data_IF_729931875680
#
_entry.id   IF_729931875680
#
_cell.length_a   1.000
_cell.length_b   1.000
_cell.length_c   1.000
_cell.angle_alpha   90.00
_cell.angle_beta   90.00
_cell.angle_gamma   90.00
#
_symmetry.space_group_name_H-M   'P 1'
#
loop_
_entity.id
_entity.type
_entity.pdbx_description
1 polymer ?
#
# COMPACT_ATOMS: atom_id res chain seq x y z
N UNK A 1 -31.69 -5.97 -18.31
CA UNK A 1 -32.50 -5.95 -17.17
C UNK A 1 -31.68 -7.03 -16.36
N UNK A 2 -31.11 -6.40 -15.26
CA UNK A 2 -30.30 -7.05 -14.63
C UNK A 2 -30.60 -7.79 -13.53
N UNK A 3 -30.61 -9.33 -13.87
CA UNK A 3 -31.02 -10.73 -12.76
C UNK A 3 -30.14 -11.17 -11.78
N UNK A 4 -28.77 -10.42 -11.73
CA UNK A 4 -28.12 -10.79 -10.59
C UNK A 4 -27.26 -9.58 -10.10
N UNK A 5 -27.08 -9.38 -8.77
CA UNK A 5 -25.70 -8.42 -8.64
C UNK A 5 -25.31 -9.03 -7.28
N UNK A 6 -23.68 -9.02 -7.95
CA UNK A 6 -22.73 -9.73 -7.17
C UNK A 6 -21.44 -8.57 -6.42
N UNK A 7 -21.74 -7.71 -5.09
CA UNK A 7 -20.96 -7.72 -4.03
C UNK A 7 -20.33 -8.35 -3.63
N UNK A 8 -18.68 -8.23 -3.95
CA UNK A 8 -17.73 -8.82 -2.65
C UNK A 8 -16.74 -7.67 -2.06
N UNK A 9 -16.14 -8.53 -1.05
CA UNK A 9 -15.70 -8.23 0.12
C UNK A 9 -16.48 -6.91 0.41
N UNK A 10 -17.96 -7.36 0.93
CA UNK A 10 -18.74 -6.39 1.52
C UNK A 10 -18.61 -6.27 2.80
N UNK A 11 -17.53 -6.64 3.44
CA UNK A 11 -17.01 -6.00 4.93
C UNK A 11 -16.58 -4.69 4.99
N UNK A 12 -16.37 -4.44 3.78
CA UNK A 12 -15.50 -2.91 3.74
C UNK A 12 -16.55 -2.09 3.12
N UNK A 13 -17.60 -2.28 3.07
CA UNK A 13 -18.67 -1.37 2.69
C UNK A 13 -19.16 -0.36 3.53
N UNK A 14 -19.14 0.83 3.42
CA UNK A 14 -20.14 2.12 4.11
C UNK A 14 -21.54 1.83 4.00
N UNK A 15 -22.06 2.70 5.08
CA UNK A 15 -24.40 3.04 5.03
C UNK A 15 -24.02 3.53 3.43
N UNK A 16 -23.89 4.60 2.75
CA UNK A 16 -24.35 4.91 1.82
C UNK A 16 -23.74 4.06 0.39
N UNK A 17 -22.97 2.98 0.39
CA UNK A 17 -23.02 1.83 -0.30
C UNK A 17 -24.14 0.64 -0.14
N UNK A 18 -24.36 0.48 1.21
CA UNK A 18 -25.16 -0.42 1.46
C UNK A 18 -26.51 -0.01 0.72
N UNK A 19 -26.65 1.41 0.91
CA UNK A 19 -27.90 1.92 0.41
C UNK A 19 -28.20 2.03 -1.06
N UNK A 20 -27.02 2.57 -1.54
CA UNK A 20 -27.14 2.42 -3.22
C UNK A 20 -27.48 0.80 -3.47
N UNK A 21 -26.43 0.12 -3.02
CA UNK A 21 -26.46 -1.68 -3.72
C UNK A 21 -28.47 -2.11 -2.96
N UNK A 22 -28.79 -2.00 -2.15
CA UNK A 22 -30.61 -1.77 -1.93
C UNK A 22 -31.45 -1.14 -2.63
N UNK A 23 -30.99 -0.18 -2.94
CA UNK A 23 -32.40 0.70 -3.93
C UNK A 23 -31.96 -0.23 -5.42
N UNK A 24 -30.40 -0.34 -5.78
CA UNK A 24 -30.54 -0.85 -7.06
C UNK A 24 -31.40 -1.83 -7.11
N UNK A 25 -31.21 -3.12 -6.35
CA UNK A 25 -32.10 -4.33 -6.10
C UNK A 25 -33.61 -4.04 -6.03
N UNK A 26 -33.97 -3.05 -5.28
CA UNK A 26 -35.48 -2.79 -5.11
C UNK A 26 -35.68 -2.14 -6.72
N UNK A 27 -35.08 -1.50 -6.87
CA UNK A 27 -35.55 -1.14 -8.18
C UNK A 27 -35.44 -1.89 -9.21
N UNK A 28 -34.50 -2.96 -9.75
CA UNK A 28 -34.94 -4.01 -11.15
C UNK A 28 -35.60 -5.51 -10.15
N UNK A 29 -36.30 -4.83 -8.89
CA UNK A 29 -37.29 -5.71 -7.87
C UNK A 29 -36.73 -7.08 -7.86
N UNK A 30 -37.84 -8.14 -7.28
CA UNK A 30 -37.68 -9.04 -6.84
C UNK A 30 -36.60 -10.52 -7.72
N UNK A 31 -37.53 -10.24 -8.70
CA UNK A 31 -36.23 -11.28 -9.78
C UNK A 31 -34.76 -10.85 -9.86
N UNK A 32 -34.86 -9.65 -9.75
CA UNK A 32 -32.97 -9.49 -9.32
C UNK A 32 -32.25 -10.23 -7.63
N UNK A 33 -31.72 -10.72 -8.48
CA UNK A 33 -31.13 -11.70 -7.03
C UNK A 33 -29.56 -10.71 -6.51
N UNK A 34 -29.42 -10.49 -5.20
CA UNK A 34 -28.41 -9.75 -4.14
C UNK A 34 -27.39 -10.77 -4.05
N UNK A 35 -26.56 -11.53 -3.88
CA UNK A 35 -24.86 -11.71 -3.79
C UNK A 35 -24.15 -11.30 -3.04
N UNK A 36 -24.44 -10.56 -2.18
CA UNK A 36 -22.91 -10.47 -0.90
C UNK A 36 -22.01 -11.54 -0.22
N UNK A 37 -20.93 -11.46 -0.70
CA UNK A 37 -19.93 -11.81 -0.35
C UNK A 37 -18.82 -11.20 0.86
N UNK A 38 -17.78 -11.60 1.35
CA UNK A 38 -17.27 -11.35 2.56
C UNK A 38 -17.02 -12.24 3.99
N UNK A 39 -15.95 -11.39 4.58
CA UNK A 39 -15.52 -12.01 6.09
C UNK A 39 -15.07 -10.99 6.60
N UNK A 40 -16.09 -10.92 7.58
CA UNK A 40 -15.68 -9.91 8.99
C UNK A 40 -14.40 -9.59 9.71
N UNK A 41 -13.54 -10.49 9.53
CA UNK A 41 -12.49 -11.19 10.33
C UNK A 41 -10.98 -10.09 9.45
N UNK A 42 -11.94 -9.59 7.88
CA UNK A 42 -11.18 -9.26 7.04
C UNK A 42 -11.60 -7.90 7.07
N UNK A 43 -12.42 -6.81 7.76
CA UNK A 43 -12.75 -5.73 7.92
C UNK A 43 -11.54 -5.09 8.71
N UNK A 44 -11.05 -4.71 7.98
CA UNK A 44 -9.71 -3.43 8.26
C UNK A 44 -9.56 -2.43 7.79
N UNK A 45 -11.24 -1.21 7.27
CA UNK A 45 -10.91 -0.08 6.98
C UNK A 45 -11.99 0.62 7.59
N UNK A 46 -12.07 0.23 8.93
CA UNK A 46 -13.10 1.18 10.28
C UNK A 46 -12.84 2.71 9.63
N UNK A 47 -11.49 2.92 9.47
CA UNK A 47 -11.10 4.68 9.20
C UNK A 47 -11.92 5.18 8.02
N UNK A 48 -12.24 4.17 7.01
CA UNK A 48 -12.75 4.40 5.73
C UNK A 48 -14.38 4.98 5.69
N UNK A 49 -15.09 4.44 6.78
CA UNK A 49 -16.25 4.04 7.39
C UNK A 49 -17.05 2.66 6.96
N UNK A 50 -16.11 1.54 6.58
CA UNK A 50 -16.60 0.04 7.05
C UNK A 50 -17.11 0.11 8.39
N UNK A 51 -18.52 -0.40 8.17
CA UNK A 51 -19.45 -1.20 9.18
C UNK A 51 -19.34 -2.61 9.35
N UNK A 52 -18.68 -3.08 10.55
CA UNK A 52 -19.08 -4.59 11.16
C UNK A 52 -20.52 -4.80 10.88
N UNK A 53 -21.68 -4.18 11.04
CA UNK A 53 -22.90 -4.55 10.93
C UNK A 53 -23.31 -4.82 9.56
N UNK A 54 -22.67 -4.25 8.49
CA UNK A 54 -22.76 -4.27 7.19
C UNK A 54 -23.67 -5.29 6.63
N UNK A 55 -23.11 -6.95 7.51
CA UNK A 55 -24.13 -7.34 6.90
C UNK A 55 -25.53 -7.64 7.44
N UNK A 56 -25.68 -7.38 8.90
CA UNK A 56 -26.63 -7.64 9.77
C UNK A 56 -27.87 -6.19 8.94
N UNK A 57 -27.28 -5.44 8.91
CA UNK A 57 -28.07 -4.34 7.61
C UNK A 57 -28.86 -4.48 6.69
N UNK A 58 -27.72 -5.34 5.74
CA UNK A 58 -28.16 -5.53 4.48
C UNK A 58 -28.89 -6.79 4.57
N UNK A 59 -29.34 -7.56 5.79
CA UNK A 59 -29.84 -8.27 6.16
C UNK A 59 -31.48 -8.61 6.65
N UNK A 60 -31.37 -7.40 7.48
CA UNK A 60 -32.27 -6.55 7.90
C UNK A 60 -33.73 -5.97 6.92
N UNK A 61 -32.68 -5.47 6.11
CA UNK A 61 -33.30 -4.47 4.87
C UNK A 61 -34.61 -5.48 4.27
N UNK A 62 -36.09 -4.79 4.52
CA UNK A 62 -37.71 -5.03 3.82
C UNK A 62 -37.46 -5.25 2.79
N UNK A 63 -38.18 -6.38 1.79
CA UNK A 63 -38.68 -6.21 0.88
C UNK A 63 -37.35 -6.15 -0.65
N UNK A 64 -36.77 -7.15 0.42
CA UNK A 64 -35.69 -7.62 -0.82
C UNK A 64 -35.30 -9.04 -0.88
N UNK A 65 -36.51 -9.80 -0.08
CA UNK A 65 -36.41 -11.45 0.07
C UNK A 65 -35.89 -11.87 1.25
N UNK A 66 -36.05 -13.33 1.03
CA UNK A 66 -35.51 -14.02 2.19
C UNK A 66 -34.05 -14.04 2.01
N UNK A 67 -33.05 -14.37 3.13
CA UNK A 67 -31.48 -14.63 2.67
C UNK A 67 -31.41 -16.21 2.53
N UNK A 68 -30.30 -16.78 2.40
CA UNK A 68 -29.86 -17.65 2.81
C UNK A 68 -28.15 -17.72 2.84
N UNK A 69 -27.67 -18.12 3.92
CA UNK A 69 -26.58 -17.84 4.35
C UNK A 69 -25.57 -19.16 3.98
N UNK A 70 -24.45 -19.27 3.27
CA UNK A 70 -23.77 -20.06 2.94
C UNK A 70 -21.89 -19.80 3.48
N UNK A 71 -21.49 -20.43 4.57
CA UNK A 71 -20.68 -20.42 4.59
C UNK A 71 -19.25 -21.13 3.80
N UNK A 72 -18.40 -20.71 3.36
CA UNK A 72 -17.06 -20.90 2.87
C UNK A 72 -15.92 -21.55 3.68
N UNK A 73 -15.62 -22.52 3.85
CA UNK A 73 -14.94 -23.18 4.88
C UNK A 73 -13.64 -23.99 4.28
N UNK A 74 -13.51 -24.17 3.03
CA UNK A 74 -12.43 -25.14 2.06
C UNK A 74 -11.13 -23.87 2.10
N UNK A 75 -10.01 -23.89 2.37
CA UNK A 75 -8.99 -23.13 1.79
C UNK A 75 -8.06 -24.20 0.62
N UNK A 76 -7.95 -23.19 -0.47
CA UNK A 76 -6.93 -23.71 -1.59
C UNK A 76 -5.49 -23.31 -1.39
N UNK A 77 -5.09 -22.16 -0.56
CA UNK A 77 -3.73 -21.38 0.16
C UNK A 77 -2.89 -21.92 1.07
N UNK A 78 -3.56 -22.40 1.95
CA UNK A 78 -2.55 -22.25 3.21
C UNK A 78 -2.29 -24.27 3.19
N UNK A 79 -1.07 -24.14 3.72
CA UNK A 79 -1.06 -25.60 4.35
C UNK A 79 -1.82 -25.85 5.81
N UNK A 80 -2.33 -27.22 5.60
CA UNK A 80 -2.69 -27.53 7.01
C UNK A 80 -2.42 -27.02 8.10
N UNK A 81 -0.79 -27.29 8.66
CA UNK A 81 -0.02 -27.32 9.66
C UNK A 81 -0.28 -25.63 9.78
N UNK A 82 -0.15 -25.23 9.07
CA UNK A 82 -0.04 -23.74 9.30
C UNK A 82 -1.69 -22.98 9.30
N UNK A 83 -2.79 -23.24 8.53
CA UNK A 83 -3.84 -22.90 9.38
C UNK A 83 -4.13 -23.73 10.76
N UNK A 84 -3.89 -24.84 11.24
CA UNK A 84 -4.54 -25.12 12.32
C UNK A 84 -3.53 -24.42 13.55
N UNK A 85 -2.39 -24.02 13.20
CA UNK A 85 -1.91 -22.38 14.17
C UNK A 85 -2.42 -21.37 14.34
N UNK A 86 -2.89 -21.53 12.95
CA UNK A 86 -4.24 -19.89 12.78
C UNK A 86 -5.40 -19.96 13.79
N UNK A 87 -6.06 -21.20 13.44
CA UNK A 87 -7.14 -21.70 14.15
C UNK A 87 -6.86 -21.82 16.09
N UNK A 88 -5.69 -22.29 16.07
CA UNK A 88 -5.60 -21.86 17.73
C UNK A 88 -5.47 -20.16 17.99
N UNK A 89 -4.82 -19.33 17.59
CA UNK A 89 -4.76 -18.16 17.75
C UNK A 89 -5.98 -17.59 17.54
N UNK A 90 -6.18 -17.99 16.53
CA UNK A 90 -8.21 -16.72 16.10
C UNK A 90 -8.60 -17.23 17.36
N UNK A 91 -9.21 -18.65 17.55
CA UNK A 91 -10.07 -19.04 18.39
C UNK A 91 -9.61 -18.51 19.91
N UNK A 92 -8.67 -18.27 20.05
CA UNK A 92 -8.20 -17.34 21.77
C UNK A 92 -8.65 -15.85 21.43
N UNK A 93 -8.61 -15.42 20.45
CA UNK A 93 -9.27 -13.90 19.89
C UNK A 93 -10.18 -14.35 20.04
N UNK A 94 -10.98 -14.76 19.65
CA UNK A 94 -12.18 -14.99 19.73
C UNK A 94 -12.99 -14.98 20.50
N UNK A 95 -12.45 -16.16 21.86
CA UNK A 95 -12.55 -16.10 22.99
C UNK A 95 -12.79 -15.00 24.12
N UNK A 96 -11.88 -14.03 23.41
CA UNK A 96 -11.54 -12.55 24.27
C UNK A 96 -12.01 -12.23 24.13
N UNK A 97 -13.24 -12.00 22.86
CA UNK A 97 -14.16 -11.13 21.92
C UNK A 97 -13.37 -10.02 21.22
N UNK A 98 -12.20 -9.99 20.95
CA UNK A 98 -11.22 -9.89 20.38
C UNK A 98 -11.64 -9.40 18.20
N UNK A 99 -11.62 -10.70 18.11
CA UNK A 99 -11.92 -11.39 16.88
C UNK A 99 -13.32 -12.34 16.70
N UNK A 100 -14.18 -11.57 15.71
CA UNK A 100 -15.57 -12.35 15.55
C UNK A 100 -15.35 -13.75 14.45
N UNK A 101 -14.40 -14.60 15.86
CA UNK A 101 -14.37 -16.04 15.43
C UNK A 101 -15.00 -16.70 16.06
N UNK A 102 -15.86 -18.22 15.40
CA UNK A 102 -16.54 -19.40 15.82
C UNK A 102 -15.87 -20.38 15.64
N UNK A 103 -15.08 -20.97 15.78
CA UNK A 103 -14.69 -22.27 16.09
C UNK A 103 -15.65 -22.87 15.02
N UNK A 104 -16.91 -23.30 15.50
CA UNK A 104 -17.71 -24.28 14.25
C UNK A 104 -17.84 -23.83 13.05
N UNK A 105 -18.24 -22.35 12.80
CA UNK A 105 -18.11 -21.81 11.69
C UNK A 105 -16.90 -21.38 10.65
N UNK A 106 -15.97 -20.61 11.23
CA UNK A 106 -14.65 -20.31 10.76
C UNK A 106 -13.41 -21.16 10.62
N UNK A 107 -13.58 -22.55 11.11
CA UNK A 107 -12.77 -23.17 10.75
C UNK A 107 -12.64 -23.49 9.16
N UNK A 108 -11.41 -22.87 9.17
CA UNK A 108 -10.85 -23.48 7.64
C UNK A 108 -10.13 -25.08 7.56
N UNK A 109 -10.76 -25.23 6.46
CA UNK A 109 -10.13 -27.00 6.10
C UNK A 109 -8.86 -26.92 4.83
N UNK A 110 -7.78 -27.39 4.94
CA UNK A 110 -6.93 -27.02 3.66
C UNK A 110 -7.62 -28.36 2.76
N UNK A 111 -7.28 -27.55 1.72
CA UNK A 111 -7.73 -28.35 0.41
C UNK A 111 -6.17 -28.85 -0.04
N UNK A 112 -5.33 -28.54 0.24
CA UNK A 112 -3.56 -28.04 -0.65
C UNK A 112 -2.84 -29.42 0.48
N UNK A 113 -2.62 -30.80 0.21
CA UNK A 113 -2.39 -31.83 0.23
C UNK A 113 -0.97 -31.22 0.00
N UNK A 114 -0.39 -30.47 -0.18
CA UNK A 114 1.31 -30.16 -0.06
C UNK A 114 1.87 -30.61 1.11
N UNK A 115 2.83 -31.73 0.79
CA UNK A 115 3.70 -32.32 1.72
C UNK A 115 5.22 -31.49 1.47
N UNK A 116 4.75 -30.34 2.32
CA UNK A 116 5.85 -29.30 2.59
C UNK A 116 6.77 -29.86 3.44
N UNK A 117 8.09 -30.24 3.47
CA UNK A 117 8.97 -30.93 4.30
C UNK A 117 9.35 -30.61 5.93
N UNK A 118 9.32 -31.64 6.77
CA UNK A 118 8.89 -31.51 7.90
C UNK A 118 9.52 -29.98 8.78
N UNK A 119 10.15 -29.36 7.72
CA UNK A 119 10.89 -27.89 8.62
C UNK A 119 9.51 -27.18 9.28
N UNK A 120 9.45 -26.47 9.64
CA UNK A 120 8.56 -25.50 10.80
C UNK A 120 8.00 -24.68 10.22
N UNK A 121 7.01 -24.70 9.63
CA UNK A 121 6.00 -23.80 8.93
C UNK A 121 5.88 -22.64 9.61
N UNK A 122 6.06 -22.39 11.07
CA UNK A 122 5.62 -21.18 11.94
C UNK A 122 7.08 -21.24 12.89
N UNK A 123 7.09 -19.88 13.32
CA UNK A 123 8.64 -19.96 13.95
C UNK A 123 8.61 -18.81 14.66
N UNK A 124 8.84 -18.65 15.12
CA UNK A 124 9.18 -17.20 16.21
C UNK A 124 10.66 -17.63 16.66
N UNK A 125 11.00 -16.07 16.26
CA UNK A 125 12.75 -15.84 16.40
C UNK A 125 12.56 -15.02 17.71
N UNK A 126 13.20 -15.20 19.01
CA UNK A 126 13.67 -14.66 20.01
C UNK A 126 14.66 -13.55 19.82
N UNK A 127 14.35 -12.49 20.12
CA UNK A 127 15.35 -11.09 19.96
C UNK A 127 15.55 -10.64 21.46
N UNK A 128 16.54 -10.10 21.60
CA UNK A 128 16.73 -9.07 22.74
C UNK A 128 17.57 -7.69 21.99
N UNK A 129 16.08 -7.05 22.08
CA UNK A 129 16.42 -6.15 21.17
C UNK A 129 16.94 -4.75 22.33
N UNK A 130 18.22 -4.54 22.43
CA UNK A 130 18.87 -3.41 23.58
C UNK A 130 18.67 -2.12 23.08
N UNK A 131 18.96 -2.02 21.27
CA UNK A 131 18.71 -1.12 20.85
C UNK A 131 18.22 -1.44 19.06
N UNK A 132 18.07 -0.29 18.30
CA UNK A 132 17.24 -0.39 16.71
C UNK A 132 18.51 -1.26 16.15
N UNK A 133 19.82 -1.28 16.47
CA UNK A 133 20.57 -1.93 15.36
C UNK A 133 20.83 -3.52 15.63
N UNK A 134 20.55 -3.83 16.97
CA UNK A 134 20.49 -4.90 16.80
C UNK A 134 19.02 -5.85 16.75
N UNK A 135 18.08 -4.92 16.84
CA UNK A 135 17.14 -5.56 16.34
C UNK A 135 16.60 -5.82 14.50
N UNK A 136 17.07 -4.60 13.92
CA UNK A 136 17.59 -4.57 12.40
C UNK A 136 18.78 -5.96 12.24
N UNK A 137 19.70 -6.42 12.79
CA UNK A 137 20.37 -7.76 12.31
C UNK A 137 19.48 -8.35 12.48
N UNK A 138 18.91 -8.94 13.29
CA UNK A 138 18.16 -9.93 13.72
C UNK A 138 17.30 -10.22 12.37
N UNK A 139 16.68 -9.18 12.00
CA UNK A 139 15.56 -9.02 11.07
C UNK A 139 16.23 -9.35 9.89
N UNK A 140 17.35 -9.15 9.56
CA UNK A 140 18.01 -9.62 8.21
C UNK A 140 18.87 -10.56 8.40
N UNK A 141 19.16 -11.12 9.24
CA UNK A 141 19.78 -13.01 9.69
C UNK A 141 18.54 -13.51 8.93
N UNK A 142 17.11 -13.10 9.83
CA UNK A 142 16.03 -14.13 9.71
C UNK A 142 15.68 -13.78 8.45
N UNK A 143 15.82 -12.78 7.49
CA UNK A 143 15.45 -12.81 6.00
C UNK A 143 16.77 -13.72 5.08
N UNK A 144 17.61 -13.74 5.34
CA UNK A 144 18.93 -14.41 5.24
C UNK A 144 18.88 -15.84 4.35
N UNK A 145 18.22 -16.26 6.42
CA UNK A 145 17.43 -17.54 6.53
C UNK A 145 16.25 -18.22 5.96
N UNK A 146 15.32 -16.96 5.36
CA UNK A 146 14.17 -17.35 4.91
C UNK A 146 14.16 -17.63 3.23
N UNK A 147 15.43 -16.72 2.58
CA UNK A 147 15.55 -16.79 1.65
C UNK A 147 16.49 -18.31 0.92
N UNK A 148 17.58 -18.34 1.88
CA UNK A 148 17.92 -19.42 1.85
C UNK A 148 17.13 -21.09 1.55
N UNK A 149 16.31 -21.16 3.00
CA UNK A 149 15.17 -21.99 2.67
C UNK A 149 14.65 -22.55 1.43
N UNK A 150 13.95 -21.18 0.96
CA UNK A 150 12.86 -20.99 -0.08
C UNK A 150 14.04 -21.13 -1.83
N UNK A 151 15.14 -21.08 -1.59
CA UNK A 151 16.18 -21.12 -2.83
C UNK A 151 16.19 -22.19 -2.24
N UNK A 152 16.34 -23.51 -1.94
CA UNK A 152 16.43 -24.79 -1.86
C UNK A 152 15.35 -25.47 -2.24
N UNK A 153 14.19 -24.55 -1.35
CA UNK A 153 12.99 -25.29 -2.08
C UNK A 153 12.51 -25.76 -3.23
N UNK A 154 13.43 -24.12 -4.26
CA UNK A 154 13.40 -23.73 -5.56
C UNK A 154 13.38 -24.99 -6.52
N UNK A 155 14.66 -25.12 -5.94
CA UNK A 155 15.80 -27.02 -6.76
C UNK A 155 15.02 -28.02 -7.04
N UNK A 156 14.10 -28.36 -5.72
CA UNK A 156 13.40 -29.42 -5.48
C UNK A 156 11.66 -29.29 -6.12
N UNK A 157 11.16 -28.38 -6.32
CA UNK A 157 9.69 -28.14 -6.71
C UNK A 157 9.89 -27.16 -7.34
N UNK A 158 8.93 -26.82 -8.46
CA UNK A 158 8.69 -25.81 -8.90
C UNK A 158 7.42 -24.41 -8.10
N UNK A 159 8.10 -23.74 -8.04
CA UNK A 159 6.81 -23.13 -7.24
C UNK A 159 6.51 -21.80 -7.66
N UNK A 160 5.29 -20.93 -7.38
CA UNK A 160 5.02 -20.35 -8.43
C UNK A 160 5.58 -18.86 -7.37
N UNK A 161 5.33 -17.91 -8.22
CA UNK A 161 6.22 -16.20 -7.85
C UNK A 161 5.69 -16.35 -6.20
N UNK A 162 4.49 -15.99 -6.34
CA UNK A 162 3.50 -15.42 -5.29
C UNK A 162 4.61 -16.94 -3.82
N UNK A 163 4.79 -18.01 -4.18
CA UNK A 163 5.22 -19.17 -3.44
C UNK A 163 6.83 -18.90 -2.90
N UNK A 164 7.15 -18.07 -4.33
CA UNK A 164 9.11 -17.72 -3.85
C UNK A 164 9.04 -16.33 -3.41
N UNK A 165 7.67 -15.77 -3.45
CA UNK A 165 7.78 -14.47 -2.29
C UNK A 165 7.64 -14.40 -0.88
N UNK A 166 9.28 -14.30 0.10
CA UNK A 166 8.97 -13.46 1.04
C UNK A 166 8.38 -11.92 1.76
N UNK A 167 7.48 -11.61 2.31
CA UNK A 167 6.66 -11.18 2.41
C UNK A 167 6.72 -10.29 4.44
N UNK A 168 7.65 -9.04 4.40
CA UNK A 168 7.85 -8.34 5.65
C UNK A 168 6.26 -7.87 5.44
N UNK A 169 5.73 -7.82 6.65
CA UNK A 169 4.16 -7.46 6.82
C UNK A 169 4.79 -6.30 7.92
N UNK A 170 4.11 -5.07 8.08
CA UNK A 170 4.25 -3.89 8.56
C UNK A 170 3.07 -3.38 8.91
N UNK A 171 2.69 -2.55 10.32
CA UNK A 171 1.74 -1.80 10.20
C UNK A 171 1.48 -0.45 9.74
N UNK A 172 2.52 0.13 10.05
CA UNK A 172 2.63 1.61 9.19
C UNK A 172 3.67 1.77 7.99
N UNK A 173 3.37 2.70 7.49
CA UNK A 173 4.17 3.11 6.41
C UNK A 173 5.53 3.48 6.84
N UNK A 174 5.93 4.20 7.93
CA UNK A 174 7.50 4.59 8.45
C UNK A 174 7.68 3.58 8.56
N UNK A 175 7.52 2.25 8.94
CA UNK A 175 8.24 1.18 9.05
C UNK A 175 8.80 0.65 7.68
N UNK A 176 8.04 0.42 7.22
CA UNK A 176 9.01 0.29 5.42
C UNK A 176 9.95 1.02 5.18
N UNK A 177 9.84 2.34 5.23
CA UNK A 177 11.12 2.97 5.15
C UNK A 177 12.50 3.31 5.71
N UNK A 178 12.50 2.88 7.15
CA UNK A 178 13.16 2.12 7.88
C UNK A 178 13.85 0.78 7.92
N UNK A 179 13.48 0.08 7.41
CA UNK A 179 13.68 -1.24 6.90
C UNK A 179 14.62 -1.33 5.74
N UNK A 180 13.93 -0.32 5.00
CA UNK A 180 14.78 -0.41 3.48
C UNK A 180 15.63 0.61 3.78
N UNK A 181 15.99 1.62 4.41
CA UNK A 181 17.12 2.48 4.85
C UNK A 181 17.82 1.54 5.24
N UNK A 182 17.94 0.57 6.28
CA UNK A 182 18.45 -0.12 6.74
C UNK A 182 19.24 -1.49 6.16
N UNK A 183 17.88 -2.08 5.13
CA UNK A 183 18.65 -3.35 4.22
C UNK A 183 19.81 -2.62 3.42
N UNK A 184 19.09 -1.33 2.80
CA UNK A 184 20.76 -0.77 2.31
C UNK A 184 22.09 -0.92 2.72
N UNK A 185 22.31 -0.90 3.56
CA UNK A 185 23.68 -0.73 4.99
C UNK A 185 24.03 -1.94 4.53
N UNK A 186 23.30 -2.80 4.13
CA UNK A 186 23.73 -4.35 4.83
C UNK A 186 23.94 -4.97 3.02
N UNK A 187 23.59 -4.51 2.35
CA UNK A 187 23.64 -5.13 0.58
C UNK A 187 22.28 -5.71 0.82
N UNK A 188 21.14 -5.78 1.33
CA UNK A 188 20.00 -6.74 0.82
C UNK A 188 18.97 -5.73 0.45
N UNK A 189 18.39 -6.54 -0.77
CA UNK A 189 17.60 -5.65 -1.90
C UNK A 189 16.08 -6.12 -1.15
N UNK A 190 15.33 -5.01 -0.51
CA UNK A 190 13.99 -4.86 0.00
C UNK A 190 13.67 -4.05 -1.27
N UNK A 191 12.18 -5.06 -1.97
CA UNK A 191 11.62 -4.50 -2.43
C UNK A 191 10.26 -3.56 -1.71
N UNK A 192 9.58 -2.75 -2.30
CA UNK A 192 8.08 -2.80 -1.44
C UNK A 192 7.04 -2.71 -2.47
N UNK A 193 5.92 -3.46 -2.50
CA UNK A 193 4.80 -4.22 -2.83
C UNK A 193 4.53 -2.46 -2.93
N UNK A 194 4.13 -2.18 -3.90
CA UNK A 194 3.82 -0.83 -4.09
C UNK A 194 2.35 -1.13 -4.31
N UNK A 195 1.52 -0.32 -3.48
CA UNK A 195 0.01 0.46 -4.05
C UNK A 195 -0.01 1.55 -3.92
N UNK A 196 0.23 2.16 -5.03
CA UNK A 196 -0.29 3.54 -4.78
C UNK A 196 1.00 4.70 -4.49
N UNK A 197 2.03 5.04 -4.99
CA UNK A 197 2.99 5.93 -5.25
C UNK A 197 3.63 6.67 -6.92
N UNK A 198 2.75 5.77 -7.58
CA UNK A 198 2.79 6.42 -9.02
C UNK A 198 3.31 8.38 -8.92
N UNK A 199 2.55 8.53 -8.61
CA UNK A 199 2.70 10.27 -8.02
C UNK A 199 3.77 10.93 -7.54
N UNK A 200 4.44 9.74 -6.78
CA UNK A 200 5.56 10.06 -5.79
C UNK A 200 6.83 9.72 -6.65
N UNK A 201 6.56 9.24 -7.90
CA UNK A 201 8.21 8.36 -8.41
C UNK A 201 8.86 9.40 -9.20
N UNK A 202 9.64 9.37 -9.43
CA UNK A 202 10.53 9.86 -10.26
C UNK A 202 10.21 10.66 -11.27
N UNK A 203 9.87 9.41 -12.09
CA UNK A 203 9.20 9.73 -13.45
C UNK A 203 7.47 10.56 -13.41
N UNK A 204 7.33 11.05 -12.43
CA UNK A 204 6.07 11.84 -12.26
C UNK A 204 6.84 13.01 -11.90
N UNK A 205 7.63 12.97 -11.03
CA UNK A 205 8.24 14.38 -10.25
C UNK A 205 9.44 15.20 -11.78
N UNK A 206 9.54 14.32 -12.59
CA UNK A 206 10.26 14.86 -13.36
C UNK A 206 9.65 15.43 -14.78
N UNK A 207 8.59 14.61 -15.20
CA UNK A 207 7.32 15.18 -16.05
C UNK A 207 7.08 16.32 -15.28
N UNK A 208 6.42 16.95 -14.02
CA UNK A 208 5.55 17.55 -13.29
C UNK A 208 6.85 19.17 -13.37
N UNK A 209 8.16 18.92 -13.20
CA UNK A 209 9.14 19.61 -13.20
C UNK A 209 9.04 20.68 -14.55
N UNK A 210 9.02 19.35 -16.02
CA UNK A 210 8.93 19.52 -16.83
C UNK A 210 7.78 20.53 -17.99
N UNK A 211 6.51 19.76 -17.55
CA UNK A 211 5.29 20.95 -17.40
C UNK A 211 5.27 22.23 -16.66
N UNK A 212 5.19 22.21 -15.34
CA UNK A 212 6.11 23.51 -14.93
C UNK A 212 6.58 24.35 -15.61
N UNK A 213 7.49 23.84 -15.94
CA UNK A 213 8.35 25.08 -17.04
C UNK A 213 8.07 25.55 -18.28
N UNK A 214 7.23 24.37 -19.00
CA UNK A 214 6.24 25.03 -20.12
C UNK A 214 5.18 25.87 -19.73
N UNK A 215 4.45 25.57 -18.97
CA UNK A 215 3.47 26.52 -18.25
C UNK A 215 3.91 27.86 -17.84
N UNK A 216 5.01 27.93 -17.75
CA UNK A 216 6.19 29.37 -17.03
C UNK A 216 7.19 28.77 -17.49
N UNK A 217 7.37 29.97 -18.55
CA UNK A 217 8.73 29.29 -19.53
C UNK A 217 9.59 30.31 -19.04
N UNK A 218 9.46 31.60 -18.49
CA UNK A 218 10.10 32.20 -17.67
C UNK A 218 10.36 32.52 -16.30
N UNK A 219 9.92 31.53 -15.44
CA UNK A 219 10.20 31.83 -14.53
C UNK A 219 11.20 30.66 -13.52
N UNK A 220 12.51 31.42 -13.40
CA UNK A 220 13.97 31.13 -13.07
C UNK A 220 13.79 29.89 -11.92
N UNK A 221 12.86 29.79 -11.36
CA UNK A 221 12.88 28.16 -10.30
C UNK A 221 12.26 27.28 -11.00
N UNK A 222 10.85 27.17 -11.64
CA UNK A 222 10.81 26.14 -12.51
C UNK A 222 11.66 25.76 -13.93
N UNK A 223 12.36 26.84 -14.47
CA UNK A 223 13.40 26.28 -15.28
C UNK A 223 14.68 25.56 -14.60
N UNK A 224 15.24 26.19 -13.37
CA UNK A 224 16.11 25.20 -12.45
C UNK A 224 16.11 24.24 -12.58
N UNK A 225 14.59 24.10 -12.04
CA UNK A 225 14.14 22.44 -12.04
C UNK A 225 14.05 21.66 -13.03
N UNK A 226 13.30 22.28 -13.95
CA UNK A 226 14.06 21.62 -15.14
C UNK A 226 15.08 21.12 -15.53
N UNK A 227 16.37 21.85 -15.37
CA UNK A 227 17.41 21.71 -15.79
C UNK A 227 18.38 20.46 -14.63
N UNK A 228 17.71 20.60 -13.93
CA UNK A 228 17.91 19.32 -12.66
C UNK A 228 17.69 18.42 -12.71
N UNK A 229 16.65 18.18 -13.49
CA UNK A 229 15.47 17.42 -13.96
C UNK A 229 16.34 16.17 -14.71
N UNK A 230 15.81 14.99 -14.72
CA UNK A 230 16.62 13.81 -15.42
C UNK A 230 15.85 13.95 -17.10
N UNK A 231 15.34 15.39 -17.28
CA UNK A 231 15.27 15.69 -18.55
C UNK A 231 16.27 16.43 -19.51
N UNK A 232 16.69 16.87 -18.77
CA UNK A 232 18.36 17.90 -18.90
C UNK A 232 19.18 17.49 -17.78
N UNK A 233 19.23 17.12 -16.73
CA UNK A 233 20.46 16.50 -15.89
C UNK A 233 21.96 17.32 -15.61
N UNK A 234 22.05 18.78 -16.17
CA UNK A 234 22.78 19.45 -16.22
C UNK A 234 22.82 20.09 -14.51
N UNK A 235 24.28 20.10 -14.09
CA UNK A 235 24.96 20.58 -12.93
C UNK A 235 24.86 22.39 -12.71
N UNK A 236 24.04 22.99 -12.83
CA UNK A 236 24.69 24.29 -12.46
C UNK A 236 24.83 24.85 -11.20
N UNK A 237 25.72 26.01 -11.54
CA UNK A 237 26.47 26.72 -10.41
C UNK A 237 25.54 27.15 -9.98
N UNK A 238 24.69 27.42 -8.90
CA UNK A 238 23.76 27.87 -8.08
C UNK A 238 24.63 29.30 -7.49
N UNK A 239 25.51 29.28 -6.56
CA UNK A 239 26.13 30.25 -6.09
C UNK A 239 26.95 31.40 -7.10
N UNK A 240 27.05 30.94 -8.54
CA UNK A 240 27.50 31.59 -9.76
C UNK A 240 26.39 32.73 -9.85
N UNK A 241 25.15 31.81 -9.82
CA UNK A 241 23.93 32.43 -10.24
C UNK A 241 23.15 33.45 -9.52
N UNK A 242 23.46 33.00 -7.85
CA UNK A 242 22.91 33.52 -7.06
C UNK A 242 22.92 35.01 -6.99
N UNK A 243 24.24 35.38 -7.50
CA UNK A 243 24.42 37.00 -7.19
C UNK A 243 23.71 37.59 -8.48
N UNK A 244 23.13 37.17 -9.50
CA UNK A 244 22.87 37.70 -10.58
C UNK A 244 21.51 38.28 -10.08
N UNK A 245 20.98 39.48 -11.01
CA UNK A 245 19.86 39.65 -11.15
C UNK A 245 19.05 39.01 -12.08
N UNK A 246 17.47 38.99 -11.58
CA UNK A 246 16.64 37.86 -11.80
C UNK A 246 16.03 37.86 -13.72
N UNK A 247 16.70 39.09 -14.51
CA UNK A 247 16.38 39.08 -15.88
C UNK A 247 18.05 38.25 -15.91
N UNK A 248 19.03 38.29 -15.90
CA UNK A 248 20.20 37.77 -16.19
C UNK A 248 20.63 36.86 -16.14
N UNK A 249 19.88 35.72 -14.51
CA UNK A 249 19.52 35.09 -14.33
C UNK A 249 18.79 33.91 -15.47
N UNK A 250 17.54 34.60 -15.80
CA UNK A 250 16.79 34.04 -16.66
C UNK A 250 17.55 33.59 -18.22
N UNK A 251 18.12 35.13 -18.79
CA UNK A 251 18.90 34.84 -19.69
C UNK A 251 19.77 33.69 -19.90
N UNK A 252 21.04 33.43 -18.74
CA UNK A 252 21.54 31.95 -18.41
C UNK A 252 21.10 30.50 -18.98
N UNK A 253 19.58 31.02 -17.71
CA UNK A 253 19.33 29.39 -17.84
C UNK A 253 18.38 28.90 -19.31
N UNK A 254 18.04 30.36 -20.10
CA UNK A 254 17.37 29.99 -21.04
C UNK A 254 18.15 29.34 -22.24
N UNK A 255 19.77 30.31 -21.91
CA UNK A 255 20.67 30.04 -22.88
C UNK A 255 21.13 28.43 -22.85
N UNK A 256 21.05 27.80 -21.64
CA UNK A 256 20.94 26.49 -21.31
C UNK A 256 20.64 25.82 -21.62
N UNK A 257 19.23 25.84 -22.03
CA UNK A 257 17.96 25.14 -22.50
C UNK A 257 17.76 24.80 -23.87
N UNK A 258 18.10 26.39 -24.82
CA UNK A 258 18.33 26.50 -26.14
C UNK A 258 19.40 25.70 -26.32
N UNK A 259 20.68 25.86 -25.80
CA UNK A 259 21.83 24.87 -26.28
C UNK A 259 21.62 23.26 -26.15
N UNK A 260 20.69 22.86 -25.20
CA UNK A 260 20.65 21.40 -24.97
C UNK A 260 19.47 20.87 -25.67
N UNK A 261 18.15 21.46 -26.39
CA UNK A 261 17.41 21.30 -26.97
C UNK A 261 17.98 21.37 -28.28
N UNK A 262 18.69 22.50 -28.64
CA UNK A 262 18.76 22.78 -29.61
C UNK A 262 19.82 21.33 -30.23
N UNK A 263 20.64 20.98 -29.45
CA UNK A 263 21.70 19.39 -29.34
C UNK A 263 20.61 18.54 -29.81
N UNK A 264 19.68 18.39 -29.08
CA UNK A 264 18.42 16.82 -28.72
C UNK A 264 17.36 16.76 -29.69
N UNK A 265 16.53 18.19 -30.32
CA UNK A 265 15.93 18.27 -30.49
C UNK A 265 15.68 19.35 -32.05
N UNK A 266 16.84 20.03 -32.37
CA UNK A 266 16.92 21.18 -33.30
C UNK A 266 16.15 22.26 -33.13
N UNK A 267 15.69 22.59 -32.01
CA UNK A 267 14.86 23.75 -31.53
C UNK A 267 15.38 24.09 -30.32
N UNK A 268 15.31 25.56 -30.16
CA UNK A 268 15.48 26.36 -28.50
C UNK A 268 14.48 25.93 -27.88
N UNK A 269 14.55 26.27 -26.64
CA UNK A 269 12.80 26.72 -25.76
C UNK A 269 11.69 27.35 -26.17
N UNK A 270 12.33 28.26 -26.71
CA UNK A 270 10.82 28.86 -27.15
C UNK A 270 10.14 28.49 -28.03
N UNK A 271 11.09 27.98 -29.37
CA UNK A 271 10.26 26.92 -30.48
C UNK A 271 9.33 25.72 -29.50
N UNK A 272 10.20 25.17 -28.51
CA UNK A 272 9.61 23.87 -27.84
C UNK A 272 8.24 24.32 -26.94
N UNK A 273 8.20 25.58 -26.37
CA UNK A 273 7.13 25.91 -25.71
C UNK A 273 5.62 26.21 -26.45
N UNK A 274 6.22 27.16 -28.07
CA UNK A 274 5.18 27.25 -28.77
C UNK A 274 4.57 26.41 -29.41
N UNK A 275 5.46 24.82 -29.68
CA UNK A 275 5.00 23.43 -30.07
C UNK A 275 3.42 23.42 -29.41
N UNK A 276 3.31 23.30 -27.83
CA UNK A 276 2.30 22.97 -27.45
C UNK A 276 1.05 24.19 -27.68
N UNK A 277 1.23 25.08 -28.34
CA UNK A 277 0.36 25.80 -28.80
C UNK A 277 -1.03 25.11 -30.08
N UNK A 278 0.06 24.57 -30.76
CA UNK A 278 0.03 23.94 -33.19
C UNK A 278 -0.17 22.58 -32.58
N UNK A 279 0.35 22.13 -31.59
CA UNK A 279 0.17 20.66 -31.91
C UNK A 279 -0.36 19.72 -30.67
N UNK A 280 -1.23 18.68 -30.93
CA UNK A 280 -1.61 17.91 -29.42
C UNK A 280 -0.68 17.75 -28.73
N UNK A 281 -0.62 17.94 -27.39
CA UNK A 281 -0.26 17.89 -25.97
C UNK A 281 0.97 16.58 -26.03
N UNK A 282 -0.02 15.33 -25.87
CA UNK A 282 0.75 14.04 -25.84
C UNK A 282 1.77 13.80 -26.50
N UNK A 283 1.60 14.40 -28.17
CA UNK A 283 2.92 14.05 -29.01
C UNK A 283 3.49 14.84 -28.82
N UNK A 284 4.17 16.04 -28.42
CA UNK A 284 4.73 16.89 -27.84
C UNK A 284 5.36 16.51 -26.90
N UNK A 285 5.24 15.96 -25.58
CA UNK A 285 5.67 15.53 -24.78
C UNK A 285 6.11 14.15 -24.98
N UNK A 286 5.72 13.22 -25.88
CA UNK A 286 6.48 12.12 -26.41
C UNK A 286 7.46 12.60 -26.94
N UNK A 287 7.62 13.34 -27.87
CA UNK A 287 9.02 13.99 -28.44
C UNK A 287 9.91 14.77 -27.60
N UNK A 288 9.45 14.94 -26.39
CA UNK A 288 10.44 15.85 -25.81
C UNK A 288 11.18 14.33 -24.96
N UNK A 289 9.94 13.48 -24.35
CA UNK A 289 10.65 12.31 -23.74
C UNK A 289 11.45 11.22 -24.53
N UNK A 290 10.96 11.32 -25.80
CA UNK A 290 12.42 10.01 -26.45
C UNK A 290 13.51 11.12 -27.04
N UNK A 291 13.51 12.64 -27.27
CA UNK A 291 14.70 12.62 -27.78
C UNK A 291 15.54 12.71 -26.24
N UNK A 292 15.12 13.35 -25.17
CA UNK A 292 16.30 13.70 -23.78
C UNK A 292 16.45 12.34 -23.25
N UNK A 293 15.94 11.19 -23.03
CA UNK A 293 15.48 9.69 -22.68
C UNK A 293 16.17 10.03 -21.21
N UNK A 294 14.70 10.43 -20.83
CA UNK A 294 15.52 10.84 -19.03
C UNK A 294 15.96 9.60 -18.51
N UNK A 295 14.67 8.43 -18.59
CA UNK A 295 15.33 7.10 -17.98
C UNK A 295 17.37 6.75 -18.10
N UNK A 296 17.85 6.64 -19.03
CA UNK A 296 19.16 7.09 -19.37
C UNK A 296 20.36 7.28 -18.15
N UNK A 297 20.22 8.47 -17.29
CA UNK A 297 20.73 8.58 -16.25
C UNK A 297 20.85 7.57 -14.91
N UNK A 298 19.93 6.70 -15.00
CA UNK A 298 20.17 5.89 -14.26
C UNK A 298 21.18 4.42 -14.79
N UNK A 299 22.32 3.96 -13.32
CA UNK A 299 23.11 2.86 -14.42
C UNK A 299 22.30 1.50 -14.24
N UNK A 300 21.21 1.36 -12.93
CA UNK A 300 20.76 -0.05 -13.28
C UNK A 300 19.43 0.02 -14.54
N UNK A 301 19.18 -0.98 -15.02
CA UNK A 301 17.93 -1.11 -16.23
C UNK A 301 17.30 -1.75 -15.76
N UNK A 302 17.05 -2.41 -14.40
CA UNK A 302 15.57 -2.38 -13.58
C UNK A 302 14.75 -1.20 -13.39
N UNK A 303 15.94 -0.06 -13.05
CA UNK A 303 15.74 1.42 -12.84
C UNK A 303 15.13 1.95 -13.69
N UNK A 304 15.48 1.51 -15.02
CA UNK A 304 15.56 2.31 -16.30
C UNK A 304 13.62 2.10 -16.52
N UNK A 305 14.08 0.98 -16.79
CA UNK A 305 12.43 -0.16 -17.31
C UNK A 305 11.49 0.23 -16.45
N UNK A 306 11.51 0.35 -14.95
CA UNK A 306 10.57 1.02 -14.21
C UNK A 306 10.10 2.44 -14.42
N UNK A 307 11.13 2.91 -14.67
CA UNK A 307 11.27 4.49 -14.86
C UNK A 307 10.41 4.44 -16.23
N UNK A 308 10.37 4.08 -17.38
CA UNK A 308 9.50 3.77 -18.44
C UNK A 308 8.30 3.56 -18.68
N UNK A 309 8.28 2.56 -17.69
CA UNK A 309 6.65 2.07 -17.23
C UNK A 309 5.80 2.55 -16.34
N UNK A 310 6.68 3.53 -15.64
CA UNK A 310 5.43 4.28 -15.10
C UNK A 310 5.28 5.79 -15.47
N UNK A 311 6.03 6.56 -16.72
CA UNK A 311 6.20 6.99 -17.56
C UNK A 311 4.54 7.08 -18.48
N UNK A 312 4.45 5.94 -19.28
CA UNK A 312 3.53 5.25 -19.95
C UNK A 312 2.17 5.12 -19.09
N UNK A 313 2.48 4.30 -18.01
CA UNK A 313 1.35 4.23 -16.34
C UNK A 313 0.26 5.59 -16.56
N UNK A 314 1.65 6.97 -16.12
CA UNK A 314 1.16 8.22 -16.01
C UNK A 314 0.65 9.10 -17.36
N UNK A 315 0.82 8.82 -18.61
CA UNK A 315 0.21 9.11 -19.92
C UNK A 315 -1.18 8.46 -20.19
N UNK A 316 -1.47 7.26 -19.90
CA UNK A 316 -2.54 6.67 -19.87
C UNK A 316 -3.27 7.09 -19.09
N UNK A 317 -3.23 7.40 -17.65
CA UNK A 317 -4.05 8.18 -16.94
C UNK A 317 -4.02 9.24 -17.03
N UNK A 318 -3.71 10.22 -17.62
CA UNK A 318 -4.16 11.98 -18.57
C UNK A 318 -5.07 11.00 -19.31
N UNK A 319 -4.62 10.53 -20.40
CA UNK A 319 -5.18 10.41 -21.75
C UNK A 319 -6.56 9.41 -21.40
N UNK A 320 -7.11 8.73 -19.94
CA UNK A 320 -8.11 8.27 -19.67
C UNK A 320 -9.31 9.38 -19.04
N UNK A 321 -8.59 10.13 -17.98
CA UNK A 321 -8.87 11.14 -17.78
C UNK A 321 -9.70 12.34 -18.40
N UNK A 322 -9.26 12.77 -19.49
CA UNK A 322 -9.48 13.32 -19.98
C UNK A 322 -9.81 12.87 -21.68
N UNK A 323 -10.13 11.73 -21.89
CA UNK A 323 -10.76 11.25 -22.71
C UNK A 323 -12.23 11.68 -23.19
N UNK A 324 -12.61 12.39 -22.73
CA UNK A 324 -14.07 13.19 -23.26
C UNK A 324 -14.06 14.79 -23.42
N UNK A 325 -12.60 15.51 -23.04
CA UNK A 325 -12.02 17.35 -23.60
C UNK A 325 -10.66 17.37 -24.11
N UNK A 326 -10.60 18.28 -24.78
CA UNK A 326 -9.77 18.48 -25.47
C UNK A 326 -9.00 18.79 -24.61
N UNK A 327 -7.13 18.36 -24.35
CA UNK A 327 -5.93 18.19 -23.61
C UNK A 327 -5.50 19.35 -23.97
N UNK A 328 -4.93 20.32 -22.86
CA UNK A 328 -3.96 21.18 -22.56
C UNK A 328 -2.77 21.11 -21.64
N UNK A 329 -1.95 21.79 -22.21
CA UNK A 329 -0.23 21.81 -21.03
C UNK A 329 -0.94 22.33 -19.57
N UNK A 330 -1.93 22.95 -19.45
CA UNK A 330 -2.21 22.96 -18.17
C UNK A 330 -3.36 22.73 -17.59
N UNK A 331 -4.45 22.01 -18.18
CA UNK A 331 -4.56 20.36 -17.48
C UNK A 331 -3.72 19.17 -17.24
N UNK A 332 -2.78 19.47 -17.87
CA UNK A 332 -1.97 18.07 -17.74
C UNK A 332 -1.14 18.48 -16.23
N UNK A 333 -0.79 19.79 -16.00
CA UNK A 333 -0.17 20.74 -14.90
C UNK A 333 -1.23 20.48 -13.75
N UNK A 334 -2.50 20.24 -14.38
CA UNK A 334 -3.57 20.60 -12.84
C UNK A 334 -3.74 19.00 -12.52
N UNK A 335 -3.50 18.51 -13.18
CA UNK A 335 -3.85 17.40 -13.24
C UNK A 335 -2.66 16.48 -12.58
N UNK A 336 -1.35 16.63 -12.94
CA UNK A 336 -0.49 16.45 -11.78
C UNK A 336 0.20 16.96 -10.52
N UNK A 337 -0.43 18.16 -10.81
CA UNK A 337 -0.29 18.97 -9.19
C UNK A 337 -1.58 18.23 -8.17
N UNK A 338 -2.62 18.31 -8.56
CA UNK A 338 -3.15 17.77 -7.75
C UNK A 338 -3.09 16.49 -7.34
N UNK A 339 -3.04 15.71 -7.90
CA UNK A 339 -2.96 14.15 -7.42
C UNK A 339 -1.05 14.15 -6.59
N UNK A 340 -0.27 15.04 -7.12
CA UNK A 340 1.03 14.98 -6.26
C UNK A 340 0.69 15.49 -4.87
N UNK A 341 0.12 16.79 -4.74
CA UNK A 341 -0.21 17.45 -3.40
C UNK A 341 -1.50 16.40 -2.26
N UNK A 342 -2.23 15.76 -2.98
CA UNK A 342 -3.72 15.30 -2.48
C UNK A 342 -3.26 13.68 -2.22
N UNK A 343 -1.72 13.39 -2.28
CA UNK A 343 -1.52 11.87 -2.00
C UNK A 343 -2.40 11.23 -2.62
N UNK A 344 -2.43 11.48 -3.72
CA UNK A 344 -3.99 10.09 -4.29
C UNK A 344 -3.05 9.26 -4.75
N UNK A 345 -3.21 7.95 -3.99
CA UNK A 345 -2.88 6.51 -4.11
C UNK A 345 -3.09 5.75 -5.58
N UNK A 346 -1.94 6.15 -6.38
CA UNK A 346 -2.37 5.26 -7.77
C UNK A 346 -1.31 3.91 -8.10
N UNK A 347 -1.48 2.83 -8.65
CA UNK A 347 -0.80 1.63 -8.84
C UNK A 347 0.64 2.30 -9.94
N UNK A 348 1.36 1.94 -9.22
CA UNK A 348 2.51 1.99 -10.24
C UNK A 348 2.88 0.38 -11.04
N UNK A 349 3.39 0.90 -12.01
CA UNK A 349 4.21 -0.17 -13.00
C UNK A 349 5.41 -0.65 -12.59
N UNK A 350 5.35 -1.61 -11.39
CA UNK A 350 6.53 -2.27 -11.38
C UNK A 350 6.84 -3.81 -12.22
N UNK A 351 7.99 -3.73 -12.71
CA UNK A 351 8.81 -5.10 -13.82
C UNK A 351 8.41 -6.26 -12.74
N UNK A 352 7.74 -7.38 -12.80
CA UNK A 352 7.80 -8.23 -12.58
C UNK A 352 9.24 -9.32 -12.91
N UNK A 353 10.35 -8.88 -12.01
CA UNK A 353 11.50 -9.20 -12.07
C UNK A 353 11.30 -10.65 -12.22
N UNK A 354 12.54 -11.22 -13.16
CA UNK A 354 12.13 -13.07 -13.87
C UNK A 354 11.53 -13.78 -12.86
N UNK A 355 10.81 -14.57 -13.18
CA UNK A 355 10.10 -15.30 -12.28
C UNK A 355 10.66 -16.67 -11.51
N UNK A 356 12.43 -16.69 -11.78
CA UNK A 356 13.03 -17.17 -11.21
C UNK A 356 13.92 -16.98 -9.89
N UNK A 357 13.76 -15.68 -9.53
CA UNK A 357 14.29 -15.50 -8.19
C UNK A 357 13.79 -15.34 -6.93
N UNK A 358 14.42 -15.51 -5.67
CA UNK A 358 13.24 -15.78 -4.40
C UNK A 358 13.27 -14.01 -4.41
N UNK A 359 12.16 -13.53 -4.07
CA UNK A 359 11.53 -12.09 -3.82
C UNK A 359 11.77 -11.44 -2.27
N UNK A 360 12.23 -10.84 -1.87
CA UNK A 360 11.92 -10.12 -0.65
C UNK A 360 11.15 -8.88 -0.80
N UNK A 361 10.00 -8.86 -0.30
CA UNK A 361 9.43 -7.46 -0.15
C UNK A 361 8.68 -7.29 1.31
N UNK A 362 8.75 -5.68 0.94
CA UNK A 362 8.02 -4.50 2.46
C UNK A 362 6.76 -4.59 2.14
N UNK A 363 5.49 -4.46 2.46
CA UNK A 363 4.50 -3.31 2.64
C UNK A 363 3.88 -3.50 3.70
N UNK A 364 2.72 -2.37 3.74
CA UNK A 364 1.48 -2.30 4.97
C UNK A 364 0.80 -3.84 5.31
N UNK A 365 0.30 -4.68 6.32
CA UNK A 365 -0.71 -5.61 6.25
C UNK A 365 -2.20 -4.73 5.67
N UNK A 366 -2.41 -3.78 5.27
CA UNK A 366 -3.50 -3.76 4.55
C UNK A 366 -3.47 -3.31 3.34
N UNK A 367 -1.86 -3.00 2.46
CA UNK A 367 -1.98 -3.36 0.73
C UNK A 367 -1.66 -4.52 0.66
N UNK A 368 -1.12 -5.70 2.13
CA UNK A 368 -1.21 -7.15 1.67
C UNK A 368 -2.60 -7.77 0.97
N UNK A 369 -3.80 -6.76 1.77
CA UNK A 369 -5.43 -7.69 1.45
C UNK A 369 -5.23 -8.15 0.13
N UNK A 370 -5.91 -9.24 0.05
CA UNK A 370 -6.15 -9.72 -1.54
C UNK A 370 -4.85 -10.55 -2.15
N UNK A 371 -3.80 -9.97 -1.64
CA UNK A 371 -2.63 -10.91 -2.04
C UNK A 371 -2.21 -11.81 -1.00
N UNK A 372 -1.07 -12.78 -1.83
CA UNK A 372 -0.96 -14.47 -0.67
C UNK A 372 0.75 -14.46 -1.55
N UNK A 373 1.47 -15.23 -0.40
CA UNK A 373 3.16 -14.79 -0.05
C UNK A 373 3.68 -16.18 0.53
N UNK A 374 4.77 -16.60 -0.24
CA UNK A 374 4.84 -18.16 0.16
C UNK A 374 5.57 -18.15 1.69
N UNK A 375 6.28 -17.13 2.08
CA UNK A 375 6.64 -16.81 3.51
C UNK A 375 6.32 -15.26 3.95
N UNK A 376 5.34 -15.09 5.12
CA UNK A 376 5.17 -13.77 5.93
C UNK A 376 5.86 -13.16 7.41
N UNK A 377 6.85 -12.40 7.28
CA UNK A 377 7.52 -12.27 8.40
C UNK A 377 6.75 -11.16 8.92
N UNK A 378 6.65 -11.03 10.12
CA UNK A 378 6.25 -10.16 11.23
C UNK A 378 7.45 -9.59 12.06
N UNK A 379 8.09 -8.33 11.59
CA UNK A 379 8.91 -7.59 12.69
C UNK A 379 8.43 -7.11 13.77
N UNK A 380 7.53 -6.31 13.77
CA UNK A 380 6.88 -5.79 14.66
C UNK A 380 6.21 -6.23 15.96
N UNK A 381 6.06 -7.16 16.41
CA UNK A 381 4.91 -8.25 17.26
C UNK A 381 5.07 -7.72 18.68
N UNK A 382 5.82 -6.93 19.37
CA UNK A 382 5.54 -6.91 20.76
C UNK A 382 5.42 -4.80 20.84
N UNK A 383 4.88 -4.42 19.54
CA UNK A 383 4.04 -2.87 19.81
C UNK A 383 2.45 -3.24 20.49
N UNK A 384 2.62 -2.41 21.30
CA UNK A 384 1.46 -1.84 22.16
C UNK A 384 0.16 -1.15 21.27
N UNK A 385 -0.95 -2.60 21.13
CA UNK A 385 -2.41 -2.63 19.66
C UNK A 385 -3.04 -1.34 21.53
N UNK A 386 -3.12 -1.60 22.29
CA UNK A 386 -4.13 -0.78 22.77
C UNK A 386 -3.95 1.14 22.94
N UNK A 387 -2.53 1.22 22.41
CA UNK A 387 -2.52 2.50 22.70
C UNK A 387 -2.94 2.81 21.41
N UNK A 388 -3.87 4.28 22.15
CA UNK A 388 -5.06 5.05 21.21
C UNK A 388 -4.32 7.00 21.21
N UNK A 389 -3.93 7.08 19.82
CA UNK A 389 -3.45 8.53 20.00
C UNK A 389 -4.12 9.26 20.57
N UNK A 390 -4.29 10.25 21.90
CA UNK A 390 -5.23 10.75 22.02
C UNK A 390 -4.83 12.34 21.47
N UNK A 391 -4.33 12.42 20.44
CA UNK A 391 -3.90 14.05 19.95
C UNK A 391 -4.51 14.32 18.62
N UNK A 392 -5.28 15.65 18.84
CA UNK A 392 -6.15 15.65 17.51
C UNK A 392 -7.77 15.63 18.26
N UNK A 393 -8.50 15.48 17.12
CA UNK A 393 -10.08 14.88 17.01
C UNK A 393 -10.02 13.39 16.87
N UNK A 394 -10.23 12.98 17.65
CA UNK A 394 -11.24 11.74 17.92
C UNK A 394 -12.52 11.81 18.15
N UNK A 395 -13.14 11.03 17.16
CA UNK A 395 -14.64 10.49 16.76
C UNK A 395 -14.94 8.90 17.18
N UNK A 396 -16.01 8.98 18.49
CA UNK A 396 -16.16 7.40 18.04
C UNK A 396 -18.34 7.48 17.96
N UNK A 397 -18.65 6.30 17.76
CA UNK A 397 -20.36 6.44 17.61
C UNK A 397 -20.51 5.09 18.03
N UNK A 398 -21.19 5.38 19.30
CA UNK A 398 -21.64 4.09 20.41
C UNK A 398 -22.71 4.22 20.18
N UNK A 399 -23.46 3.21 20.11
CA UNK A 399 -25.03 3.20 19.67
C UNK A 399 -26.03 4.28 19.21
N UNK A 400 -25.52 4.64 17.89
CA UNK A 400 -25.69 5.31 17.10
C UNK A 400 -25.48 7.02 17.71
N UNK A 401 -24.83 7.22 19.11
CA UNK A 401 -24.39 8.78 19.17
C UNK A 401 -23.23 8.85 18.80
N UNK A 402 -22.95 9.67 18.24
CA UNK A 402 -21.70 10.07 17.80
C UNK A 402 -21.10 11.30 19.22
N UNK A 403 -20.19 10.50 19.65
CA UNK A 403 -19.24 11.22 20.80
C UNK A 403 -17.50 11.41 20.21
N UNK A 404 -17.16 12.72 20.75
CA UNK A 404 -15.54 13.26 20.43
C UNK A 404 -15.31 13.71 21.84
N UNK A 405 -13.45 13.77 21.12
CA UNK A 405 -12.32 14.74 21.86
C UNK A 405 -11.80 15.02 21.20
N UNK A 406 -11.46 16.45 21.50
CA UNK A 406 -10.15 17.30 21.03
C UNK A 406 -9.18 17.44 21.82
N UNK A 407 -7.82 17.51 21.81
CA UNK A 407 -6.75 17.67 22.20
C UNK A 407 -6.04 17.94 21.59
N UNK A 408 -5.65 19.73 22.22
CA UNK A 408 -4.69 20.60 21.22
C UNK A 408 -3.29 20.44 21.65
N UNK A 409 -2.89 19.62 22.47
CA UNK A 409 -1.77 19.27 23.06
C UNK A 409 -1.97 17.71 23.44
N UNK A 410 -0.28 17.41 23.28
CA UNK A 410 0.24 16.11 23.84
C UNK A 410 -0.59 15.57 24.80
N UNK A 411 -0.77 16.39 26.02
CA UNK A 411 -1.01 16.72 27.39
C UNK A 411 -2.46 16.32 27.68
N UNK A 412 -2.96 16.70 27.12
CA UNK A 412 -4.83 15.87 27.22
C UNK A 412 -5.78 17.18 28.20
N UNK A 413 -5.35 18.20 27.50
CA UNK A 413 -6.36 18.97 27.56
C UNK A 413 -7.73 18.93 27.11
N UNK A 414 -8.43 17.93 27.20
CA UNK A 414 -9.75 17.86 26.78
C UNK A 414 -10.65 18.91 26.50
N UNK A 415 -11.28 19.01 25.73
CA UNK A 415 -12.17 20.35 25.66
C UNK A 415 -13.71 19.92 25.26
N UNK A 416 -13.91 18.35 25.60
CA UNK A 416 -15.44 18.06 24.90
C UNK A 416 -15.61 16.39 25.54
N UNK A 417 -16.15 16.35 27.03
CA UNK A 417 -16.36 15.38 27.83
C UNK A 417 -17.18 13.79 27.83
N UNK A 418 -17.31 13.70 26.12
CA UNK A 418 -18.32 12.60 26.11
C UNK A 418 -17.86 11.11 24.87
N UNK A 419 -16.17 11.16 25.26
CA UNK A 419 -15.39 10.54 24.80
C UNK A 419 -15.63 9.32 25.18
N UNK A 420 -15.45 8.28 25.15
CA UNK A 420 -15.12 7.04 25.69
C UNK A 420 -14.19 6.00 25.03
N UNK A 421 -13.13 6.40 26.52
CA UNK A 421 -11.70 6.07 25.72
C UNK A 421 -11.34 4.73 26.02
N UNK A 422 -12.03 3.86 26.57
CA UNK A 422 -12.35 2.55 26.64
C UNK A 422 -12.76 1.63 25.52
N UNK A 423 -14.05 2.15 25.31
CA UNK A 423 -14.80 1.77 24.25
C UNK A 423 -13.83 1.91 22.90
N UNK A 424 -13.36 3.08 22.75
CA UNK A 424 -12.21 3.06 21.87
C UNK A 424 -11.20 2.20 21.93
N UNK A 425 -10.37 2.11 23.28
CA UNK A 425 -9.70 0.84 23.08
C UNK A 425 -9.52 -0.45 22.97
N UNK A 426 -11.00 -0.57 23.36
CA UNK A 426 -11.88 -1.84 22.45
C UNK A 426 -11.55 -2.03 21.04
N UNK A 427 -12.38 -1.05 21.03
CA UNK A 427 -12.60 -1.10 19.49
C UNK A 427 -11.21 -1.11 18.61
N UNK A 428 -10.14 -0.52 19.32
CA UNK A 428 -8.85 -0.53 18.70
C UNK A 428 -7.98 -1.95 18.34
N UNK A 429 -8.17 -2.77 19.53
CA UNK A 429 -7.52 -4.05 19.59
C UNK A 429 -8.67 -4.96 18.78
N UNK A 430 -9.70 -4.98 18.92
CA UNK A 430 -10.52 -5.49 17.62
C UNK A 430 -10.46 -5.19 16.65
N UNK A 431 -9.97 -4.19 16.07
CA UNK A 431 -9.40 -3.40 14.91
C UNK A 431 -7.99 -4.33 14.52
N UNK A 432 -7.10 -4.12 15.38
CA UNK A 432 -5.64 -4.64 15.44
C UNK A 432 -5.98 -6.54 15.19
N UNK A 433 -6.31 -7.12 16.12
CA UNK A 433 -6.58 -8.25 15.94
C UNK A 433 -6.84 -8.82 14.56
N UNK A 434 -7.98 -7.72 13.56
CA UNK A 434 -8.65 -8.47 12.60
C UNK A 434 -7.54 -8.34 11.28
N UNK A 435 -6.55 -6.97 11.81
CA UNK A 435 -5.35 -6.69 10.98
C UNK A 435 -4.25 -7.87 10.85
N UNK A 436 -4.16 -8.57 12.69
CA UNK A 436 -3.31 -9.76 12.73
C UNK A 436 -3.42 -11.21 12.05
N UNK A 437 -5.19 -11.33 11.77
CA UNK A 437 -5.81 -12.01 10.95
C UNK A 437 -5.46 -12.08 9.56
N UNK A 438 -5.80 -10.50 8.96
CA UNK A 438 -5.09 -10.56 8.21
C UNK A 438 -3.95 -11.08 7.16
N UNK A 439 -3.34 -10.45 8.17
CA UNK A 439 -1.48 -10.81 8.23
C UNK A 439 -0.67 -11.86 8.27
N UNK A 440 -2.04 -12.98 9.00
CA UNK A 440 -1.50 -14.40 9.36
C UNK A 440 -2.16 -15.26 7.80
N UNK A 441 -3.23 -15.01 7.37
CA UNK A 441 -3.61 -15.35 6.42
C UNK A 441 -3.29 -14.96 4.76
N UNK A 442 -2.31 -14.22 4.83
CA UNK A 442 -1.21 -14.08 3.29
C UNK A 442 -0.37 -14.74 3.18
N UNK A 443 0.14 -15.74 4.36
CA UNK A 443 0.71 -17.14 3.92
C UNK A 443 0.45 -18.35 3.51
N UNK A 444 1.11 -18.88 2.71
CA UNK A 444 0.98 -20.02 1.99
C UNK A 444 1.66 -20.97 2.84
N UNK A 445 2.82 -21.01 3.23
CA UNK A 445 3.32 -21.87 3.97
C UNK A 445 4.06 -21.99 5.01
N UNK A 446 5.00 -20.40 5.20
CA UNK A 446 5.97 -20.03 6.25
C UNK A 446 5.03 -18.66 7.44
N UNK A 447 4.97 -18.70 8.17
CA UNK A 447 4.93 -17.79 9.26
C UNK A 447 6.31 -17.49 10.37
N UNK A 448 7.18 -16.52 10.13
CA UNK A 448 7.94 -16.04 10.86
C UNK A 448 7.66 -14.87 11.33
N UNK A 449 7.89 -14.63 13.13
CA UNK A 449 7.74 -13.14 13.74
C UNK A 449 8.89 -13.57 15.16
N UNK A 450 9.03 -12.10 15.11
CA UNK A 450 9.98 -11.54 15.75
C UNK A 450 9.76 -11.24 17.26
N UNK A 451 9.72 -11.83 18.12
CA UNK A 451 9.31 -11.67 19.80
C UNK A 451 10.66 -11.07 20.42
N UNK A 452 10.49 -9.58 20.82
CA UNK A 452 11.49 -9.12 21.83
C UNK A 452 11.55 -9.82 23.32
N UNK A 453 12.28 -10.35 23.97
CA UNK A 453 11.95 -10.93 25.61
C UNK A 453 12.23 -9.61 26.39
N UNK A 454 13.16 -8.08 25.70
CA UNK A 454 13.24 -7.54 26.56
C UNK A 454 11.89 -6.43 26.67
N UNK A 455 10.81 -6.82 26.40
CA UNK A 455 9.63 -6.14 26.11
C UNK A 455 8.42 -7.15 26.51
N UNK A 456 7.95 -6.91 27.70
CA UNK A 456 6.56 -7.28 28.28
C UNK A 456 5.15 -6.78 27.87
N UNK A 457 4.83 -6.89 26.87
CA UNK A 457 3.32 -5.60 26.81
C UNK A 457 2.50 -7.15 25.92
N UNK A 458 1.48 -7.35 27.09
CA UNK A 458 0.26 -8.17 27.01
C UNK A 458 -0.55 -7.97 26.28
N UNK A 459 -0.59 -6.71 25.85
CA UNK A 459 -1.61 -6.04 24.68
C UNK A 459 -0.71 -5.98 23.23
N UNK A 460 -0.25 -7.26 22.42
CA UNK A 460 0.56 -7.15 21.81
C UNK A 460 0.36 -8.30 20.71
N UNK A 461 1.09 -8.35 19.31
CA UNK A 461 0.29 -9.66 18.83
C UNK A 461 1.20 -10.70 18.51
N UNK A 462 2.35 -10.30 19.99
CA UNK A 462 3.49 -11.41 20.16
C UNK A 462 2.56 -12.14 21.11
N UNK A 463 2.30 -11.59 21.54
CA UNK A 463 1.31 -11.91 22.82
C UNK A 463 0.01 -13.06 22.42
N UNK A 464 -0.61 -12.74 21.86
CA UNK A 464 -1.57 -13.74 20.67
C UNK A 464 -0.85 -14.53 19.90
N UNK A 465 0.40 -14.41 19.61
CA UNK A 465 0.98 -15.15 18.72
C UNK A 465 1.49 -16.70 19.54
N UNK A 466 1.91 -16.19 20.43
CA UNK A 466 2.59 -17.15 21.66
C UNK A 466 1.34 -18.08 21.79
N UNK A 467 0.16 -17.60 22.50
CA UNK A 467 -0.84 -18.87 22.80
C UNK A 467 -0.84 -19.64 21.93
N UNK A 468 -0.72 -19.47 20.61
CA UNK A 468 -0.83 -20.18 19.21
C UNK A 468 0.02 -21.91 19.60
N UNK A 469 1.64 -20.99 19.74
CA UNK A 469 3.03 -21.89 20.10
C UNK A 469 2.72 -22.74 21.15
N UNK A 470 2.04 -22.38 22.67
CA UNK A 470 1.96 -22.61 23.73
C UNK A 470 1.39 -24.92 23.33
N UNK A 471 1.18 -25.08 22.58
CA UNK A 471 0.43 -26.52 22.13
C UNK A 471 1.21 -27.63 21.30
N UNK A 472 2.52 -27.06 21.26
CA UNK A 472 3.64 -27.98 20.65
C UNK A 472 3.97 -29.59 21.28
#
# INVERSE_FOLDING_TARGET
RFKYIFVDEFQDTDDVQIETIVGLQKMFGVQCKLFVVGDLKQSIYRFRGAILSAFDKVTNVKGIGEWEEYCLNRNYRTDRRLLDFFHRVFTNMGNEGLLPYEERKDRLRSTVEKEYDKDSLVEKIEICSKNKESFYKDLFETIRTQRIKVEDLSKIKKLSVEEKTIAILVRYNWQIGDIIKEAEKVGITVKITEGGDLYKLPSTNDLYRLVMAITHPRNNVYLTNLIRSRYVAMNINLAKISGYTSTKKNEEIIHLLDEYFMLHMGKNWSQIVNDFEFRPVLVVLRDIYEATKPWKNYKDENLKTEYRENYECLIEKITRHYSREYLTINKVCEFLKINITTYQQEASRTKVTEYNEVQVICTTVHKSKGLEYGTVILPYTNEDISNINVGGLNVNIINGKVTYSFSIDKKGSELSGEFDEKAEIQEKMKEESRILYVALTRAIRNVVWLYDLDTDIINSWGNYLEVGDLWQ
#
